data_IF_041550658044
#
_entry.id   IF_041550658044
#
_cell.length_a   1.000
_cell.length_b   1.000
_cell.length_c   1.000
_cell.angle_alpha   90.00
_cell.angle_beta   90.00
_cell.angle_gamma   90.00
#
_symmetry.space_group_name_H-M   'P 1'
#
loop_
_entity.id
_entity.type
_entity.pdbx_description
1 polymer ?
#
# COMPACT_ATOMS: atom_id res chain seq x y z
N UNK A 1 -3.70 -18.93 4.00
CA UNK A 1 -3.87 -17.75 4.57
C UNK A 1 -3.00 -16.82 5.01
N UNK A 2 -1.86 -16.45 4.74
CA UNK A 2 -0.73 -16.34 5.25
C UNK A 2 -0.80 -14.91 5.91
N UNK A 3 -0.83 -14.57 7.17
CA UNK A 3 -0.75 -13.22 8.16
C UNK A 3 0.60 -12.36 7.42
N UNK A 4 0.42 -11.39 7.09
CA UNK A 4 1.49 -10.63 6.61
C UNK A 4 2.07 -9.81 7.09
N UNK A 5 0.77 -8.59 7.84
CA UNK A 5 0.92 -7.83 8.75
C UNK A 5 -0.44 -7.28 9.75
N UNK A 6 -0.22 -6.51 10.80
CA UNK A 6 -1.59 -5.84 11.32
C UNK A 6 -1.05 -4.53 11.56
N UNK A 7 -2.40 -3.49 11.27
CA UNK A 7 -2.05 -2.23 11.15
C UNK A 7 -3.49 -1.56 11.88
N UNK A 8 -3.09 -0.84 13.54
CA UNK A 8 -3.90 -0.38 14.30
C UNK A 8 -5.28 -1.30 14.13
N UNK A 9 -4.79 -2.39 14.55
CA UNK A 9 -5.85 -3.78 15.02
C UNK A 9 -6.82 -4.51 13.81
N UNK A 10 -6.47 -3.88 12.69
CA UNK A 10 -6.80 -4.75 11.37
C UNK A 10 -5.94 -5.57 10.92
N UNK A 11 -6.32 -6.82 10.14
CA UNK A 11 -5.75 -7.74 9.36
C UNK A 11 -5.24 -7.58 8.04
N UNK A 12 -4.08 -7.31 7.44
CA UNK A 12 -3.50 -6.92 5.83
C UNK A 12 -3.29 -8.23 5.16
N UNK A 13 -3.65 -8.29 4.27
CA UNK A 13 -3.42 -9.41 3.26
C UNK A 13 -2.00 -9.33 3.04
N UNK A 14 -1.77 -8.35 2.41
CA UNK A 14 -0.17 -7.84 1.33
C UNK A 14 0.88 -7.61 2.81
N UNK A 15 1.93 -7.39 2.13
CA UNK A 15 2.55 -6.18 1.18
C UNK A 15 2.20 -6.92 -0.23
N UNK A 16 1.53 -6.19 -0.99
CA UNK A 16 1.73 -7.08 -2.54
C UNK A 16 2.57 -5.57 -3.40
N UNK A 17 3.40 -5.45 -4.42
CA UNK A 17 4.16 -4.84 -5.05
C UNK A 17 2.55 -3.80 -5.52
N UNK A 18 2.73 -2.34 -5.70
CA UNK A 18 1.10 -1.91 -5.93
C UNK A 18 1.69 -1.53 -7.53
N UNK A 19 2.73 -2.14 -8.22
CA UNK A 19 3.10 -1.73 -9.33
C UNK A 19 2.24 -2.97 -10.08
N UNK A 20 1.42 -3.48 -10.83
CA UNK A 20 0.99 -4.84 -11.20
C UNK A 20 -0.08 -5.31 -9.93
N UNK A 21 -0.85 -5.07 -8.95
CA UNK A 21 -1.82 -5.16 -8.49
C UNK A 21 -3.05 -5.02 -8.71
N UNK A 22 -3.69 -6.22 -8.58
CA UNK A 22 -5.17 -5.96 -9.45
C UNK A 22 -6.45 -5.73 -8.38
N UNK A 23 -6.70 -4.27 -8.85
CA UNK A 23 -8.32 -4.12 -7.67
C UNK A 23 -9.20 -4.94 -7.91
N UNK A 24 -9.44 -5.05 -6.36
CA UNK A 24 -10.86 -5.59 -6.24
C UNK A 24 -12.37 -5.16 -6.34
N UNK A 25 -13.48 -5.78 -6.97
CA UNK A 25 -14.94 -4.94 -6.90
C UNK A 25 -15.06 -5.25 -5.53
N UNK A 26 -14.56 -4.39 -4.34
CA UNK A 26 -14.98 -4.87 -2.93
C UNK A 26 -15.00 -3.41 -2.20
N UNK A 27 -15.56 -2.81 -0.87
CA UNK A 27 -15.40 -2.02 -0.30
C UNK A 27 -13.84 -2.43 0.59
N UNK A 28 -12.84 -1.53 1.34
CA UNK A 28 -11.95 -2.11 1.94
C UNK A 28 -11.18 -0.61 2.64
N UNK A 29 -10.17 -1.01 3.50
CA UNK A 29 -8.96 -0.47 4.01
C UNK A 29 -7.66 -0.63 3.58
N UNK A 30 -6.49 0.10 3.23
CA UNK A 30 -5.38 0.00 2.64
C UNK A 30 -4.42 0.64 3.23
N UNK A 31 -3.04 0.60 3.55
CA UNK A 31 -2.16 1.20 3.11
C UNK A 31 -1.43 1.15 2.38
N UNK A 32 -0.44 1.87 1.81
CA UNK A 32 0.70 2.36 0.97
C UNK A 32 1.33 2.59 1.91
N UNK A 33 2.65 1.19 1.50
CA UNK A 33 4.43 1.15 2.20
C UNK A 33 5.35 1.29 1.07
N UNK A 34 6.62 2.03 1.62
CA UNK A 34 7.57 1.89 1.08
C UNK A 34 8.39 1.07 1.85
N UNK A 35 9.52 0.37 1.11
CA UNK A 35 10.56 -0.29 1.47
C UNK A 35 11.67 0.74 2.23
N UNK A 36 11.74 0.14 3.32
CA UNK A 36 13.14 0.68 4.14
C UNK A 36 14.85 -0.36 4.09
N UNK A 37 15.68 -0.28 3.26
CA UNK A 37 16.80 -0.60 3.58
C UNK A 37 17.53 -0.46 4.13
N UNK A 38 16.90 -1.29 5.43
CA UNK A 38 18.04 -1.37 6.98
C UNK A 38 18.05 -2.64 7.21
N UNK A 39 19.65 -3.07 7.61
CA UNK A 39 20.06 -4.22 8.06
C UNK A 39 19.72 -6.08 7.50
N UNK A 40 19.70 -5.65 6.10
CA UNK A 40 19.34 -6.81 4.53
C UNK A 40 18.21 -7.25 4.78
N UNK A 41 16.91 -6.73 5.69
CA UNK A 41 15.89 -7.05 5.88
C UNK A 41 14.41 -6.59 5.07
N UNK A 42 13.91 -7.20 4.60
CA UNK A 42 12.59 -6.16 4.22
C UNK A 42 11.78 -5.71 5.09
N UNK A 43 12.19 -4.37 5.11
CA UNK A 43 11.66 -3.65 6.45
C UNK A 43 10.44 -2.44 5.67
N UNK A 44 9.15 -2.19 6.32
CA UNK A 44 8.45 -1.49 4.94
C UNK A 44 7.57 -0.72 6.03
N UNK A 45 7.92 1.02 6.03
CA UNK A 45 7.28 1.63 6.50
C UNK A 45 6.02 2.19 5.85
N UNK A 46 4.55 2.81 6.63
CA UNK A 46 3.67 3.36 5.88
C UNK A 46 3.79 4.70 5.91
N UNK A 47 3.11 5.07 4.39
CA UNK A 47 3.09 6.32 4.00
C UNK A 47 1.88 6.58 3.94
N UNK A 48 0.87 6.43 3.66
CA UNK A 48 -0.47 6.37 3.32
C UNK A 48 -1.53 5.69 4.14
N UNK A 49 -2.80 5.81 4.64
CA UNK A 49 -3.59 4.96 4.83
C UNK A 49 -4.77 5.87 4.55
N UNK A 50 -5.94 4.69 3.75
CA UNK A 50 -6.75 5.23 3.27
C UNK A 50 -8.13 4.04 3.40
N UNK A 51 -9.31 4.57 2.74
CA UNK A 51 -10.32 3.60 2.72
C UNK A 51 -10.82 4.01 1.14
N UNK A 52 -11.87 2.76 1.01
CA UNK A 52 -12.31 2.74 -0.41
C UNK A 52 -13.47 1.76 -0.17
N UNK A 53 -14.55 2.72 -1.26
CA UNK A 53 -15.78 1.87 -1.18
C UNK A 53 -15.36 0.84 -2.59
N UNK A 54 -14.86 0.91 -3.59
CA UNK A 54 -14.40 0.37 -4.38
C UNK A 54 -13.04 0.56 -5.51
N UNK A 55 -11.98 -0.52 -4.75
CA UNK A 55 -10.76 -0.44 -5.03
C UNK A 55 -10.66 -0.23 -6.45
N UNK A 56 -11.60 -0.33 -7.81
CA UNK A 56 -11.46 -0.59 -8.81
C UNK A 56 -11.98 0.96 -9.34
N UNK A 57 -12.53 1.92 -8.64
CA UNK A 57 -12.32 3.12 -9.23
C UNK A 57 -11.62 4.63 -8.18
N UNK A 58 -10.87 3.86 -7.26
CA UNK A 58 -9.64 4.86 -6.37
C UNK A 58 -8.63 5.18 -7.53
N UNK A 59 -8.01 4.75 -8.75
CA UNK A 59 -7.31 5.18 -9.65
C UNK A 59 -6.16 4.56 -9.27
N UNK A 60 -5.52 3.03 -8.73
CA UNK A 60 -4.02 2.76 -7.88
C UNK A 60 -3.78 1.98 -9.49
N UNK A 61 -2.25 2.43 -9.56
CA UNK A 61 -1.47 3.26 -8.82
C UNK A 61 -1.13 4.76 -9.11
N UNK A 62 -1.15 5.07 -9.94
CA UNK A 62 -0.72 6.57 -10.49
C UNK A 62 -1.60 7.66 -10.95
N UNK A 63 -2.75 7.03 -10.98
CA UNK A 63 -4.27 7.90 -10.98
C UNK A 63 -4.64 8.13 -9.36
N UNK A 64 -4.51 7.37 -8.59
CA UNK A 64 -5.02 8.11 -7.22
C UNK A 64 -4.38 9.59 -6.93
N UNK A 65 -5.53 10.14 -6.29
CA UNK A 65 -5.20 11.87 -5.93
C UNK A 65 -3.93 11.70 -5.32
N UNK A 66 -3.70 11.14 -4.51
CA UNK A 66 -2.33 10.94 -3.60
C UNK A 66 -1.10 10.32 -3.72
N UNK A 67 -1.13 9.48 -5.36
CA UNK A 67 0.19 8.88 -6.02
C UNK A 67 1.28 9.70 -5.89
N UNK A 68 1.33 10.92 -5.97
CA UNK A 68 2.09 12.03 -6.37
C UNK A 68 2.98 12.34 -4.86
N UNK A 69 2.27 12.33 -3.62
CA UNK A 69 2.86 12.59 -2.18
C UNK A 69 3.34 10.91 -1.98
N UNK A 70 2.70 10.06 -2.44
CA UNK A 70 3.77 8.73 -1.99
C UNK A 70 4.84 8.61 -2.64
N UNK A 71 4.92 9.18 -4.00
CA UNK A 71 6.02 8.80 -5.15
C UNK A 71 7.44 9.52 -4.28
N UNK A 72 6.94 11.08 -4.00
CA UNK A 72 7.65 11.93 -3.40
C UNK A 72 8.20 11.59 -1.80
N UNK A 73 7.26 10.95 -1.02
CA UNK A 73 7.86 10.24 0.33
C UNK A 73 8.59 9.47 -0.03
N UNK A 74 8.44 8.10 -0.74
CA UNK A 74 9.45 6.90 -1.21
C UNK A 74 10.71 7.37 -1.93
N UNK A 75 10.33 8.45 -2.59
CA UNK A 75 12.01 8.56 -3.36
C UNK A 75 12.71 7.77 -4.24
N UNK A 76 13.81 7.59 -3.62
CA UNK A 76 14.39 6.43 -4.29
C UNK A 76 14.20 4.70 -3.55
N UNK A 77 13.50 4.80 -2.38
CA UNK A 77 13.28 3.30 -1.94
C UNK A 77 11.75 2.60 -2.22
N UNK A 78 11.68 2.38 -3.49
CA UNK A 78 10.77 1.51 -3.99
C UNK A 78 10.61 -0.03 -3.64
#
# INVERSE_FOLDING_TARGET
MIRLGSLAGYSFEGPYTLAGWNPIDSPGVYAIMYKQEEGGKDHYAVIYVGHTDNFTQEGFPLKHPASPCWVERAGSQW
#
